data_IF_081304036963
#
_entry.id   IF_081304036963
#
_cell.length_a   1.000
_cell.length_b   1.000
_cell.length_c   1.000
_cell.angle_alpha   90.00
_cell.angle_beta   90.00
_cell.angle_gamma   90.00
#
_symmetry.space_group_name_H-M   'P 1'
#
loop_
_entity.id
_entity.type
_entity.pdbx_description
1 polymer ?
#
# COMPACT_ATOMS: atom_id res chain seq x y z
N UNK A 1 -12.82 20.83 -4.50
CA UNK A 1 -14.03 19.68 -4.72
C UNK A 1 -13.42 18.28 -4.07
N UNK A 2 -14.61 17.83 -4.01
CA UNK A 2 -14.74 16.60 -3.11
C UNK A 2 -14.03 15.67 -3.58
N UNK A 3 -13.87 14.29 -3.10
CA UNK A 3 -13.17 13.00 -3.30
C UNK A 3 -14.66 12.29 -4.47
N UNK A 4 -15.79 12.32 -3.86
CA UNK A 4 -17.02 12.03 -4.68
C UNK A 4 -17.20 12.36 -5.99
N UNK A 5 -16.60 14.10 -6.66
CA UNK A 5 -16.53 14.50 -7.54
C UNK A 5 -15.70 13.94 -8.05
N UNK A 6 -14.28 13.97 -7.58
CA UNK A 6 -13.01 13.53 -8.40
C UNK A 6 -13.33 12.01 -8.90
N UNK A 7 -14.06 10.77 -8.34
CA UNK A 7 -14.60 9.14 -8.37
C UNK A 7 -15.84 9.96 -9.29
N UNK A 8 -16.10 10.46 -9.93
CA UNK A 8 -17.21 10.29 -10.84
C UNK A 8 -17.49 9.54 -12.25
N UNK A 9 -16.41 9.71 -13.12
CA UNK A 9 -15.93 8.57 -13.85
C UNK A 9 -14.76 7.56 -13.87
N UNK A 10 -15.02 7.21 -12.64
CA UNK A 10 -14.23 5.85 -12.30
C UNK A 10 -14.20 4.95 -12.84
N UNK A 11 -15.21 4.55 -12.76
CA UNK A 11 -16.05 3.18 -13.43
C UNK A 11 -16.20 3.28 -15.08
N UNK A 12 -15.90 4.19 -15.69
CA UNK A 12 -15.30 4.10 -16.97
C UNK A 12 -14.16 4.41 -17.60
N UNK A 13 -13.50 5.40 -16.88
CA UNK A 13 -12.08 5.56 -17.48
C UNK A 13 -10.96 4.36 -16.31
N UNK A 14 -11.99 3.87 -15.53
CA UNK A 14 -10.37 2.60 -14.77
C UNK A 14 -9.39 2.95 -14.07
N UNK A 15 -9.57 4.57 -14.12
CA UNK A 15 -8.86 5.15 -13.15
C UNK A 15 -9.50 6.98 -12.18
N UNK A 16 -8.96 7.25 -11.47
CA UNK A 16 -8.97 8.75 -10.89
C UNK A 16 -7.92 9.38 -10.15
N UNK A 17 -7.78 10.34 -10.54
CA UNK A 17 -6.61 11.47 -10.16
C UNK A 17 -7.50 12.08 -8.94
N UNK A 18 -6.86 11.88 -7.48
CA UNK A 18 -7.08 12.57 -6.31
C UNK A 18 -6.14 13.94 -6.47
N UNK A 19 -6.31 14.84 -5.81
CA UNK A 19 -5.61 16.09 -5.15
C UNK A 19 -4.97 15.50 -3.54
N UNK A 20 -4.24 16.13 -3.23
CA UNK A 20 -3.79 15.83 -1.88
C UNK A 20 -4.50 16.35 -1.22
N UNK A 21 -5.24 17.75 -1.22
CA UNK A 21 -5.63 18.12 0.11
C UNK A 21 -7.01 17.49 -0.01
N UNK A 22 -8.06 16.71 -1.12
CA UNK A 22 -8.63 16.24 -0.88
C UNK A 22 -8.77 14.93 0.30
N UNK A 23 -7.88 14.38 -0.27
CA UNK A 23 -7.05 13.11 1.06
C UNK A 23 -6.89 13.35 2.36
N UNK A 24 -6.20 14.30 2.42
CA UNK A 24 -5.43 14.83 3.32
C UNK A 24 -6.82 15.37 3.89
N UNK A 25 -7.89 15.90 3.86
CA UNK A 25 -9.02 16.34 4.39
C UNK A 25 -9.91 15.19 4.89
N UNK A 26 -9.37 14.34 4.40
CA UNK A 26 -10.26 12.66 5.08
C UNK A 26 -9.53 11.77 6.24
N UNK A 27 -7.97 12.42 6.31
CA UNK A 27 -7.12 11.82 7.56
C UNK A 27 -8.04 12.33 8.86
N UNK A 28 -7.86 11.66 10.00
CA UNK A 28 -7.94 11.62 11.35
C UNK A 28 -6.96 12.43 11.60
N UNK A 29 -7.35 13.37 12.67
CA UNK A 29 -6.15 13.86 13.21
C UNK A 29 -5.04 13.11 13.94
N UNK A 30 -5.31 11.54 14.24
CA UNK A 30 -4.21 10.54 14.96
C UNK A 30 -3.96 10.23 13.53
N UNK A 31 -4.29 10.05 12.14
CA UNK A 31 -3.18 9.67 10.98
C UNK A 31 -2.48 10.50 10.67
N UNK A 32 -3.17 11.76 10.75
CA UNK A 32 -2.11 13.08 10.29
C UNK A 32 -0.42 13.53 11.28
N UNK A 33 -1.02 12.62 12.47
CA UNK A 33 0.46 13.20 13.25
C UNK A 33 1.03 11.78 13.08
N UNK A 34 0.62 10.91 11.95
CA UNK A 34 1.87 9.74 11.98
C UNK A 34 2.73 10.03 10.57
N UNK A 35 1.88 10.76 9.22
CA UNK A 35 2.22 11.03 8.33
C UNK A 35 3.95 11.13 8.39
N UNK A 36 4.46 11.89 9.11
CA UNK A 36 6.11 12.29 9.41
C UNK A 36 6.63 10.81 9.38
N UNK A 37 5.78 9.49 9.85
CA UNK A 37 6.61 8.65 10.22
C UNK A 37 6.40 7.33 9.09
N UNK A 38 4.99 7.82 8.09
CA UNK A 38 5.43 7.08 6.66
C UNK A 38 6.22 7.44 5.72
N UNK A 39 6.27 8.94 5.69
CA UNK A 39 7.31 9.68 5.06
C UNK A 39 8.81 9.02 5.32
N UNK A 40 8.95 9.00 6.84
CA UNK A 40 10.40 8.12 6.70
C UNK A 40 10.83 7.06 6.53
N UNK A 41 9.95 5.87 6.12
CA UNK A 41 9.70 4.83 5.84
C UNK A 41 9.97 4.64 4.95
N UNK A 42 9.88 5.30 3.80
CA UNK A 42 10.74 5.29 2.63
C UNK A 42 12.36 5.11 2.40
N UNK A 43 12.84 6.20 3.58
CA UNK A 43 14.28 6.05 3.87
C UNK A 43 15.39 4.33 4.54
N UNK A 44 13.81 3.70 4.63
CA UNK A 44 14.42 2.53 5.43
C UNK A 44 13.60 1.10 4.39
N UNK A 45 12.98 1.31 2.92
CA UNK A 45 12.95 0.12 2.07
C UNK A 45 14.18 -0.33 1.92
N UNK A 46 14.02 -1.84 1.36
CA UNK A 46 15.38 -2.26 1.26
C UNK A 46 15.23 -3.23 -0.01
N UNK A 47 16.65 -3.36 -0.82
CA UNK A 47 16.48 -3.97 -1.81
C UNK A 47 15.56 -5.28 -2.26
N UNK A 48 14.92 -4.99 -3.17
CA UNK A 48 14.16 -5.99 -4.04
C UNK A 48 15.17 -7.22 -4.18
N UNK A 49 15.29 -8.27 -3.38
CA UNK A 49 15.79 -9.27 -4.12
C UNK A 49 15.15 -10.47 -4.69
N UNK A 50 13.55 -10.10 -5.35
CA UNK A 50 13.35 -11.42 -5.44
C UNK A 50 13.23 -10.99 -7.31
N UNK A 51 13.50 -9.97 -7.89
CA UNK A 51 13.69 -9.57 -9.03
C UNK A 51 14.31 -10.68 -10.36
N UNK A 52 13.72 -11.02 -10.89
CA UNK A 52 14.26 -11.61 -12.32
C UNK A 52 15.25 -11.31 -12.99
N UNK A 53 15.12 -9.86 -13.31
CA UNK A 53 16.04 -9.77 -14.58
C UNK A 53 17.54 -8.90 -13.66
N UNK A 54 17.90 -9.45 -12.48
CA UNK A 54 19.01 -9.12 -11.76
C UNK A 54 19.39 -7.61 -11.68
N UNK A 55 18.22 -7.02 -11.40
CA UNK A 55 18.23 -4.84 -11.43
C UNK A 55 18.46 -5.10 -10.04
N UNK A 56 19.04 -3.39 -9.80
CA UNK A 56 19.33 -3.12 -8.31
C UNK A 56 18.17 -1.63 -7.97
N UNK A 57 17.43 -1.50 -8.75
CA UNK A 57 17.01 -0.26 -9.03
C UNK A 57 16.03 -0.24 -7.93
N UNK A 58 15.03 -1.18 -7.63
CA UNK A 58 14.03 -1.71 -6.31
C UNK A 58 14.23 -1.62 -5.16
N UNK A 59 13.66 -0.73 -4.33
CA UNK A 59 13.63 -0.85 -3.14
C UNK A 59 12.11 -1.41 -2.61
N UNK A 60 11.90 -1.81 -1.96
CA UNK A 60 10.37 -2.20 -1.38
C UNK A 60 10.45 -2.99 0.00
N UNK A 61 8.87 -2.43 0.64
CA UNK A 61 8.71 -3.94 1.90
C UNK A 61 7.39 -4.24 1.11
N UNK A 62 7.05 -5.53 2.11
CA UNK A 62 4.97 -5.74 1.59
C UNK A 62 5.11 -6.29 2.85
N UNK A 63 3.48 -5.74 3.50
CA UNK A 63 2.74 -6.35 4.65
C UNK A 63 1.25 -6.72 3.67
N UNK A 64 0.26 -7.34 4.87
CA UNK A 64 -1.07 -7.72 4.48
C UNK A 64 -1.76 -7.37 5.41
N UNK A 65 -3.15 -6.51 4.92
CA UNK A 65 -3.88 -6.16 5.94
C UNK A 65 -5.37 -6.87 5.99
N UNK A 66 -5.80 -7.57 6.59
CA UNK A 66 -7.60 -7.46 6.77
C UNK A 66 -8.42 -6.55 6.93
N UNK A 67 -9.28 -6.18 5.64
CA UNK A 67 -9.80 -4.92 6.06
C UNK A 67 -11.54 -5.50 6.40
N UNK A 68 -12.05 -5.11 7.76
CA UNK A 68 -13.44 -5.71 8.01
C UNK A 68 -14.07 -4.53 7.94
N UNK A 69 -15.24 -4.30 7.52
CA UNK A 69 -16.18 -3.69 7.98
C UNK A 69 -16.93 -3.28 9.00
N UNK A 70 -17.21 -2.02 9.86
CA UNK A 70 -17.55 -1.67 10.73
C UNK A 70 -18.59 -0.82 11.21
N UNK A 71 -19.41 -0.75 12.14
CA UNK A 71 -20.52 0.15 12.36
C UNK A 71 -19.60 1.81 12.17
N UNK A 72 -18.51 1.88 12.45
CA UNK A 72 -17.76 3.53 12.17
C UNK A 72 -16.37 3.06 11.33
N UNK A 73 -16.64 2.25 10.26
CA UNK A 73 -15.59 2.24 9.16
C UNK A 73 -15.14 1.10 8.54
N UNK A 74 -13.82 0.66 9.03
CA UNK A 74 -12.93 -0.22 8.73
C UNK A 74 -11.89 -0.20 9.94
N UNK A 75 -12.42 -1.61 10.19
CA UNK A 75 -10.98 -2.71 11.43
C UNK A 75 -9.95 -3.15 10.05
N UNK A 76 -8.58 -2.52 10.39
CA UNK A 76 -8.04 -3.18 9.70
C UNK A 76 -6.75 -3.83 10.72
N UNK A 77 -6.62 -5.34 10.32
CA UNK A 77 -5.89 -6.66 11.17
C UNK A 77 -4.85 -6.68 10.28
N UNK A 78 -3.64 -6.45 10.87
CA UNK A 78 -2.53 -7.35 10.41
C UNK A 78 -2.45 -8.31 9.96
N UNK A 79 -2.15 -8.99 8.95
CA UNK A 79 -2.03 -10.87 8.42
C UNK A 79 -0.38 -10.87 8.74
N UNK A 80 0.05 -12.45 8.82
CA UNK A 80 0.73 -12.72 8.76
C UNK A 80 1.43 -13.39 7.86
N UNK A 81 2.11 -13.14 7.17
CA UNK A 81 3.54 -13.57 6.27
C UNK A 81 3.50 -11.99 5.65
N UNK A 82 4.79 -11.89 5.03
CA UNK A 82 5.09 -11.38 3.60
C UNK A 82 5.34 -11.96 2.17
N UNK A 83 4.57 -12.51 2.18
CA UNK A 83 4.62 -13.31 0.64
C UNK A 83 3.29 -13.05 -0.44
N UNK A 84 3.34 -13.44 -1.43
CA UNK A 84 2.36 -13.12 -2.23
C UNK A 84 2.88 -13.59 -3.08
N UNK A 85 2.08 -14.89 -3.89
CA UNK A 85 1.89 -15.25 -5.73
C UNK A 85 1.21 -14.50 -6.51
N UNK A 86 2.80 -14.24 -7.60
CA UNK A 86 2.06 -13.53 -8.40
C UNK A 86 1.79 -14.14 -9.54
N UNK A 87 0.69 -13.92 -10.46
CA UNK A 87 0.40 -14.87 -11.87
C UNK A 87 1.48 -14.38 -13.00
N UNK A 88 1.57 -15.65 -13.81
CA UNK A 88 2.70 -15.08 -14.62
C UNK A 88 1.88 -14.44 -16.07
N UNK A 89 0.66 -14.68 -16.29
CA UNK A 89 -0.02 -13.97 -17.00
C UNK A 89 -0.12 -12.40 -16.62
N UNK A 90 -0.12 -11.97 -15.55
CA UNK A 90 -0.50 -10.54 -14.96
C UNK A 90 1.12 -9.88 -15.01
N UNK A 91 2.03 -11.27 -14.13
CA UNK A 91 3.99 -10.60 -14.53
C UNK A 91 4.37 -10.97 -15.01
N UNK A 92 4.54 -11.40 -16.50
CA UNK A 92 5.08 -12.50 -17.28
C UNK A 92 6.84 -12.69 -16.76
N UNK A 93 7.77 -10.97 -16.25
CA UNK A 93 8.88 -11.35 -16.29
C UNK A 93 9.02 -12.16 -14.78
N UNK A 94 8.02 -11.63 -13.70
CA UNK A 94 8.54 -12.02 -12.09
C UNK A 94 7.47 -13.19 -11.88
N UNK A 95 6.58 -13.40 -12.35
CA UNK A 95 5.27 -14.62 -11.95
C UNK A 95 5.58 -15.99 -12.12
N UNK A 96 4.47 -16.74 -11.61
CA UNK A 96 4.91 -18.00 -11.68
C UNK A 96 5.08 -18.14 -10.38
N UNK A 97 5.45 -17.62 -9.48
CA UNK A 97 6.07 -18.14 -7.92
C UNK A 97 5.67 -17.52 -6.97
N UNK A 98 5.75 -17.79 -5.63
CA UNK A 98 5.27 -17.14 -4.77
C UNK A 98 6.66 -16.08 -4.02
N UNK A 99 6.48 -15.45 -3.86
CA UNK A 99 7.83 -13.85 -3.47
C UNK A 99 7.49 -13.45 -2.17
N UNK A 100 8.52 -13.72 -1.52
CA UNK A 100 8.55 -13.18 -0.47
C UNK A 100 9.42 -11.74 -0.13
N UNK A 101 8.93 -10.71 0.73
CA UNK A 101 9.49 -9.14 0.96
C UNK A 101 9.77 -8.86 2.37
N UNK A 102 10.65 -8.58 2.87
CA UNK A 102 10.35 -7.75 4.14
C UNK A 102 9.14 -7.14 4.02
N UNK A 103 8.93 -7.60 5.53
CA UNK A 103 7.89 -6.71 6.11
C UNK A 103 7.85 -4.98 6.05
N UNK A 104 6.68 -4.06 5.89
CA UNK A 104 6.53 -3.20 6.56
C UNK A 104 7.48 -3.10 8.03
N UNK A 105 7.96 -1.61 8.56
CA UNK A 105 8.63 -1.52 9.58
C UNK A 105 7.40 -1.73 10.58
N UNK A 106 7.91 -2.00 11.97
CA UNK A 106 6.52 -2.13 13.30
C UNK A 106 5.34 -0.85 13.41
N UNK A 107 6.00 0.11 13.23
CA UNK A 107 5.91 1.54 13.83
C UNK A 107 4.58 1.29 11.95
N UNK A 108 5.40 1.33 11.36
CA UNK A 108 4.01 1.58 10.15
C UNK A 108 2.76 0.52 10.02
N UNK A 109 3.41 -1.11 10.43
CA UNK A 109 2.42 -2.02 10.49
C UNK A 109 1.47 -2.08 11.94
N UNK A 110 1.55 -0.84 12.71
CA UNK A 110 0.80 -0.79 13.40
C UNK A 110 -0.12 0.67 13.78
N UNK A 111 0.10 1.13 12.66
CA UNK A 111 -0.23 2.60 12.65
C UNK A 111 -1.75 3.08 12.48
N UNK A 112 -2.13 4.08 13.45
CA UNK A 112 -3.50 4.10 12.86
C UNK A 112 -3.89 4.92 11.30
N UNK A 113 -3.88 4.51 10.58
CA UNK A 113 -4.69 5.16 8.91
C UNK A 113 -5.80 4.43 8.66
#
# INVERSE_FOLDING_TARGET
>A
MSIAEQLQNFDQEGFAVLVASSVEGRLSAEARKEMPQVEASFHHLVRDTQMADGGTYRFRRYSRFLARKSAHGFDFTPLSGHSIYQEVRDNPLNGGVTRTFEPLSQEINRGHF
#
